data_IF_570275095376
#
_entry.id   IF_570275095376
#
_cell.length_a   1.000
_cell.length_b   1.000
_cell.length_c   1.000
_cell.angle_alpha   90.00
_cell.angle_beta   90.00
_cell.angle_gamma   90.00
#
_symmetry.space_group_name_H-M   'P 1'
#
loop_
_entity.id
_entity.type
_entity.pdbx_description
1 polymer ?
#
# COMPACT_ATOMS: atom_id res chain seq x y z
N UNK A 1 -18.02 -49.83 28.14
CA UNK A 1 -19.53 -49.82 27.35
C UNK A 1 -19.67 -48.46 27.05
N UNK A 2 -19.08 -47.09 26.93
CA UNK A 2 -19.04 -46.91 25.21
C UNK A 2 -20.08 -46.19 25.09
N UNK A 3 -20.31 -44.59 25.06
CA UNK A 3 -21.58 -43.92 23.82
C UNK A 3 -20.59 -42.84 23.49
N UNK A 4 -20.25 -42.61 22.66
CA UNK A 4 -19.50 -41.62 22.08
C UNK A 4 -21.10 -40.62 21.09
N UNK A 5 -21.00 -39.53 21.74
CA UNK A 5 -21.87 -38.99 21.04
C UNK A 5 -21.04 -37.38 20.10
N UNK A 6 -20.84 -37.25 19.17
CA UNK A 6 -19.88 -36.49 18.50
C UNK A 6 -21.18 -35.21 18.28
N UNK A 7 -20.84 -33.95 18.82
CA UNK A 7 -21.92 -32.81 17.85
C UNK A 7 -20.93 -32.55 16.62
N UNK A 8 -21.83 -32.41 15.76
CA UNK A 8 -21.50 -32.09 14.07
C UNK A 8 -21.22 -30.69 14.08
N UNK A 9 -20.32 -30.27 13.46
CA UNK A 9 -19.46 -29.13 13.36
C UNK A 9 -20.45 -28.40 11.91
N UNK A 10 -21.14 -27.36 12.39
CA UNK A 10 -21.55 -26.39 11.27
C UNK A 10 -20.45 -25.79 10.73
N UNK A 11 -19.70 -26.11 9.54
CA UNK A 11 -18.86 -25.03 8.82
C UNK A 11 -19.77 -24.39 8.57
N UNK A 12 -19.97 -23.37 8.79
CA UNK A 12 -19.95 -21.86 8.44
C UNK A 12 -18.82 -20.69 8.05
N UNK A 13 -18.91 -20.93 6.42
CA UNK A 13 -17.71 -20.66 5.76
C UNK A 13 -17.68 -19.47 5.78
N UNK A 14 -16.38 -18.83 6.23
CA UNK A 14 -15.38 -17.81 6.74
C UNK A 14 -14.92 -16.92 5.48
N UNK A 15 -15.85 -15.90 4.54
CA UNK A 15 -15.91 -15.11 3.76
C UNK A 15 -14.61 -13.91 4.63
N UNK A 16 -13.39 -13.69 3.79
CA UNK A 16 -12.82 -13.13 4.64
C UNK A 16 -11.67 -12.01 3.50
N UNK A 17 -11.45 -10.76 3.58
CA UNK A 17 -11.82 -9.89 2.62
C UNK A 17 -10.48 -9.21 2.27
N UNK A 18 -10.41 -9.01 1.18
CA UNK A 18 -8.99 -8.61 0.49
C UNK A 18 -8.87 -7.37 1.07
N UNK A 19 -7.78 -6.70 2.04
CA UNK A 19 -7.19 -5.22 1.98
C UNK A 19 -6.66 -4.59 1.26
N UNK A 20 -7.13 -4.12 0.24
CA UNK A 20 -7.30 -3.00 -0.76
C UNK A 20 -8.56 -3.26 -1.65
N UNK A 21 -9.88 -3.24 -0.79
CA UNK A 21 -11.39 -3.42 -1.58
C UNK A 21 -12.18 -2.15 -1.35
N UNK A 22 -12.25 -1.09 -2.39
CA UNK A 22 -13.37 -0.10 -2.70
C UNK A 22 -14.98 -0.94 -2.81
N UNK A 23 -15.03 -2.04 -3.12
CA UNK A 23 -15.91 -2.88 -3.15
C UNK A 23 -16.08 -4.11 -1.97
N UNK A 24 -15.62 -3.82 -0.67
CA UNK A 24 -15.51 -4.47 0.46
C UNK A 24 -15.97 -3.89 1.72
N UNK A 25 -16.17 -2.74 1.53
CA UNK A 25 -16.66 -1.99 3.15
C UNK A 25 -18.45 -2.73 3.02
N UNK A 26 -19.06 -3.33 1.60
CA UNK A 26 -20.35 -3.70 1.47
C UNK A 26 -20.20 -4.73 2.03
N UNK A 27 -19.09 -6.42 2.82
CA UNK A 27 -19.56 -7.77 2.90
C UNK A 27 -19.65 -7.56 4.29
N UNK A 28 -19.41 -6.55 5.21
CA UNK A 28 -19.97 -6.88 6.66
C UNK A 28 -21.25 -6.08 6.87
N UNK A 29 -21.95 -5.59 6.18
CA UNK A 29 -23.48 -5.08 5.76
C UNK A 29 -24.48 -6.16 5.36
N UNK A 30 -23.80 -7.63 4.58
CA UNK A 30 -24.18 -8.37 4.17
C UNK A 30 -25.54 -9.06 5.11
N UNK A 31 -25.40 -9.15 6.46
CA UNK A 31 -25.99 -9.32 7.31
C UNK A 31 -26.95 -8.51 8.30
N UNK A 32 -26.88 -6.79 7.41
CA UNK A 32 -28.09 -6.24 8.13
C UNK A 32 -28.26 -5.33 7.10
N UNK A 33 -29.87 -5.60 6.46
CA UNK A 33 -30.58 -5.05 5.46
C UNK A 33 -30.74 -3.02 5.39
N UNK A 34 -29.33 -2.75 5.08
CA UNK A 34 -29.47 -1.43 5.17
C UNK A 34 -29.35 -1.16 3.60
N UNK A 35 -29.93 -0.02 2.82
CA UNK A 35 -30.03 0.28 1.56
C UNK A 35 -28.58 1.12 1.39
N UNK A 36 -27.66 1.12 0.60
CA UNK A 36 -26.59 1.67 0.54
C UNK A 36 -26.52 3.56 0.41
N UNK A 37 -26.02 3.98 1.20
CA UNK A 37 -26.11 5.93 1.36
C UNK A 37 -26.35 6.31 0.50
N UNK A 38 -26.61 7.50 0.09
CA UNK A 38 -26.56 8.42 -1.23
C UNK A 38 -25.08 8.77 -1.66
N UNK A 39 -24.12 8.56 -0.31
CA UNK A 39 -22.77 8.70 -0.67
C UNK A 39 -22.37 7.74 -1.06
N UNK A 40 -21.69 6.57 -0.54
CA UNK A 40 -22.00 5.14 -1.39
C UNK A 40 -22.14 5.02 -2.65
N UNK A 41 -22.84 5.51 -2.92
CA UNK A 41 -23.72 5.93 -3.91
C UNK A 41 -22.68 7.17 -5.02
N UNK A 42 -22.03 7.85 -4.86
CA UNK A 42 -21.35 9.14 -4.78
C UNK A 42 -19.85 8.40 -5.24
N UNK A 43 -19.27 8.31 -4.22
CA UNK A 43 -17.61 7.46 -4.55
C UNK A 43 -17.33 6.32 -5.01
N UNK A 44 -18.66 5.01 -5.26
CA UNK A 44 -18.92 4.37 -6.32
C UNK A 44 -18.76 4.71 -7.60
N UNK A 45 -19.93 6.51 -8.19
CA UNK A 45 -19.93 6.93 -8.50
C UNK A 45 -18.54 7.31 -9.55
N UNK A 46 -18.15 7.87 -8.77
CA UNK A 46 -16.28 8.93 -9.16
C UNK A 46 -15.79 7.37 -9.38
N UNK A 47 -15.62 6.31 -8.45
CA UNK A 47 -14.79 5.28 -8.90
C UNK A 47 -15.26 4.42 -9.80
N UNK A 48 -16.10 4.54 -10.66
CA UNK A 48 -16.56 3.83 -11.88
C UNK A 48 -16.08 4.89 -13.20
N UNK A 49 -16.53 6.46 -12.86
CA UNK A 49 -15.98 7.37 -13.53
C UNK A 49 -14.67 7.22 -14.14
N UNK A 50 -13.76 6.83 -12.94
CA UNK A 50 -12.16 6.79 -13.69
C UNK A 50 -12.47 5.57 -14.15
N UNK A 51 -12.90 4.26 -13.69
CA UNK A 51 -12.49 3.27 -14.52
C UNK A 51 -13.48 3.13 -16.03
N UNK A 52 -14.32 3.68 -16.23
CA UNK A 52 -14.94 3.63 -17.75
C UNK A 52 -14.32 4.78 -18.43
N UNK A 53 -13.92 5.94 -17.78
CA UNK A 53 -12.76 6.33 -18.80
C UNK A 53 -11.42 5.71 -19.14
N UNK A 54 -10.43 5.43 -17.91
CA UNK A 54 -9.49 4.09 -18.29
C UNK A 54 -9.86 2.96 -19.04
N UNK A 55 -11.28 2.43 -19.56
CA UNK A 55 -11.79 0.85 -20.06
C UNK A 55 -11.77 1.71 -21.30
N UNK A 56 -12.18 2.78 -21.66
CA UNK A 56 -12.01 3.50 -22.98
C UNK A 56 -11.25 4.03 -24.05
N UNK A 57 -10.61 4.73 -23.12
CA UNK A 57 -9.00 5.16 -23.55
C UNK A 57 -8.00 4.08 -23.46
N UNK A 58 -7.26 3.32 -22.26
CA UNK A 58 -6.41 2.80 -22.13
C UNK A 58 -6.67 1.20 -22.88
N UNK A 59 -6.13 0.53 -23.81
CA UNK A 59 -5.97 -0.62 -24.23
C UNK A 59 -5.50 -1.69 -22.91
N UNK A 60 -4.13 -1.40 -22.43
CA UNK A 60 -3.79 -1.51 -21.53
C UNK A 60 -4.86 -2.37 -20.03
N UNK A 61 -5.01 -1.38 -19.61
CA UNK A 61 -6.13 -1.00 -18.67
C UNK A 61 -7.29 -1.95 -19.10
N UNK A 62 -7.97 -2.23 -20.01
CA UNK A 62 -9.01 -2.81 -20.22
C UNK A 62 -8.94 -4.47 -20.55
N UNK A 63 -7.47 -4.78 -21.12
CA UNK A 63 -6.84 -6.38 -20.67
C UNK A 63 -6.71 -6.55 -19.43
N UNK A 64 -6.06 -5.66 -18.83
CA UNK A 64 -6.04 -5.91 -17.34
C UNK A 64 -7.45 -6.20 -16.51
N UNK A 65 -8.31 -5.42 -17.10
CA UNK A 65 -9.76 -5.30 -16.02
C UNK A 65 -10.40 -6.83 -16.18
N UNK A 66 -10.15 -7.35 -17.48
CA UNK A 66 -10.67 -8.60 -17.97
C UNK A 66 -10.28 -9.80 -17.36
N UNK A 67 -8.41 -9.61 -17.53
CA UNK A 67 -7.64 -10.89 -16.59
C UNK A 67 -8.16 -10.67 -15.18
N UNK A 68 -8.42 -9.60 -14.45
CA UNK A 68 -8.86 -9.45 -12.76
C UNK A 68 -9.87 -10.25 -12.83
N UNK A 69 -11.18 -9.82 -13.65
CA UNK A 69 -12.19 -10.69 -13.74
C UNK A 69 -12.07 -12.04 -13.87
N UNK A 70 -11.42 -12.06 -14.83
CA UNK A 70 -10.99 -13.68 -15.03
C UNK A 70 -10.13 -14.59 -13.32
N UNK A 71 -9.26 -13.90 -13.20
CA UNK A 71 -8.69 -14.37 -11.90
C UNK A 71 -9.79 -14.22 -10.85
N UNK A 72 -10.35 -12.98 -10.14
CA UNK A 72 -11.36 -13.18 -9.29
C UNK A 72 -12.65 -14.31 -9.25
N UNK A 73 -12.97 -14.89 -10.80
CA UNK A 73 -13.92 -15.66 -11.12
C UNK A 73 -13.47 -17.18 -10.61
N UNK A 74 -11.74 -17.29 -10.54
CA UNK A 74 -11.58 -18.67 -10.00
C UNK A 74 -11.11 -19.03 -8.65
N UNK A 75 -11.68 -19.96 -7.92
CA UNK A 75 -11.04 -20.58 -6.62
C UNK A 75 -9.77 -20.94 -6.93
N UNK A 76 -8.71 -21.13 -7.94
CA UNK A 76 -7.52 -21.15 -7.39
C UNK A 76 -6.85 -19.82 -7.40
N UNK A 77 -7.12 -18.96 -8.10
CA UNK A 77 -7.35 -17.60 -7.95
C UNK A 77 -7.10 -17.46 -6.05
N UNK A 78 -7.74 -17.41 -5.59
CA UNK A 78 -8.24 -17.52 -4.25
C UNK A 78 -7.00 -17.68 -3.35
N UNK A 79 -6.93 -19.18 -3.68
CA UNK A 79 -6.10 -20.44 -2.47
C UNK A 79 -5.04 -19.77 -2.82
N UNK A 80 -4.23 -18.88 -4.25
CA UNK A 80 -3.29 -18.66 -4.43
C UNK A 80 -2.46 -17.44 -4.10
N UNK A 81 -3.21 -16.49 -3.90
CA UNK A 81 -3.25 -15.45 -3.01
C UNK A 81 -3.50 -15.80 -1.17
N UNK A 82 -4.28 -16.06 -0.87
CA UNK A 82 -4.60 -16.77 0.86
C UNK A 82 -3.26 -17.51 1.08
N UNK A 83 -2.67 -18.14 0.31
CA UNK A 83 -1.26 -19.64 0.24
C UNK A 83 -0.06 -17.80 0.43
N UNK A 84 0.13 -16.92 -0.14
CA UNK A 84 0.95 -15.98 -0.01
C UNK A 84 0.74 -14.86 1.43
N UNK A 85 -0.24 -14.84 1.39
CA UNK A 85 -0.66 -14.57 3.00
C UNK A 85 -0.41 -14.89 4.05
N UNK A 86 -1.10 -16.12 4.07
CA UNK A 86 -0.39 -17.04 5.30
C UNK A 86 1.24 -16.78 5.44
N UNK A 87 1.91 -17.06 4.22
CA UNK A 87 3.13 -17.03 4.87
C UNK A 87 3.91 -15.56 4.91
N UNK A 88 3.80 -14.52 4.48
CA UNK A 88 3.48 -13.19 4.87
C UNK A 88 3.47 -12.98 6.20
N UNK A 89 2.41 -13.22 6.67
CA UNK A 89 1.59 -13.25 8.03
C UNK A 89 2.42 -14.51 8.90
N UNK A 90 3.37 -15.42 8.80
CA UNK A 90 3.81 -16.28 9.64
C UNK A 90 5.40 -16.87 8.91
N UNK A 91 5.54 -15.54 8.86
CA UNK A 91 7.25 -15.23 8.18
C UNK A 91 8.44 -16.06 9.11
N UNK A 92 8.67 -16.88 8.84
CA UNK A 92 9.99 -17.96 9.44
C UNK A 92 11.32 -16.90 8.85
N UNK A 93 12.35 -17.58 9.55
CA UNK A 93 13.96 -16.71 9.19
C UNK A 93 14.03 -16.55 7.77
N UNK A 94 13.83 -18.47 7.58
CA UNK A 94 14.03 -17.94 6.08
C UNK A 94 12.89 -17.04 5.23
N UNK A 95 11.95 -17.17 5.50
CA UNK A 95 10.53 -16.23 4.88
C UNK A 95 11.10 -14.69 5.05
N UNK A 96 11.39 -13.96 5.92
CA UNK A 96 11.84 -12.78 6.14
C UNK A 96 13.17 -13.12 5.30
N UNK A 97 14.07 -13.72 5.59
CA UNK A 97 15.56 -13.21 4.23
C UNK A 97 14.99 -13.32 3.11
N UNK A 98 14.26 -14.21 2.65
CA UNK A 98 13.78 -14.04 1.34
C UNK A 98 12.72 -12.71 0.97
N UNK A 99 12.04 -12.32 1.82
CA UNK A 99 11.27 -11.13 1.53
C UNK A 99 12.53 -9.81 1.87
N UNK A 100 13.67 -9.94 2.86
CA UNK A 100 14.83 -8.99 2.43
C UNK A 100 15.16 -8.73 1.44
N UNK A 101 15.84 -9.57 0.63
CA UNK A 101 16.54 -10.13 -0.46
C UNK A 101 15.21 -9.54 -1.63
N UNK A 102 14.49 -9.72 -1.67
CA UNK A 102 13.55 -9.33 -2.69
C UNK A 102 13.21 -7.76 -2.84
N UNK A 103 12.99 -7.17 -1.61
CA UNK A 103 12.88 -5.77 -1.57
C UNK A 103 14.29 -5.27 -2.37
N UNK A 104 15.16 -5.61 -1.53
CA UNK A 104 16.51 -5.54 -2.12
C UNK A 104 16.91 -5.87 -3.80
N UNK A 105 16.19 -6.39 -4.33
CA UNK A 105 16.15 -6.88 -5.79
C UNK A 105 15.48 -5.69 -6.79
N UNK A 106 14.29 -5.47 -5.73
CA UNK A 106 13.33 -4.47 -5.97
C UNK A 106 13.46 -3.31 -6.24
N UNK A 107 14.10 -2.46 -5.28
CA UNK A 107 14.95 -1.62 -4.85
C UNK A 107 16.05 -1.01 -5.97
N UNK A 108 17.00 -2.00 -6.17
CA UNK A 108 17.91 -2.52 -7.40
C UNK A 108 17.34 -2.20 -8.58
N UNK A 109 16.62 -2.49 -9.09
CA UNK A 109 15.55 -2.86 -10.59
C UNK A 109 14.99 -1.34 -10.85
N UNK A 110 14.00 -0.58 -9.68
CA UNK A 110 13.90 0.33 -9.56
C UNK A 110 14.57 1.23 -10.23
N UNK A 111 16.33 1.42 -8.92
CA UNK A 111 16.88 2.82 -9.05
C UNK A 111 17.47 2.63 -10.31
N UNK A 112 18.19 0.96 -11.09
CA UNK A 112 18.76 1.19 -12.27
C UNK A 112 17.59 1.34 -13.64
N UNK A 113 16.37 1.85 -13.35
CA UNK A 113 15.39 2.42 -14.41
C UNK A 113 15.30 3.52 -14.10
N UNK A 114 15.52 4.12 -13.06
CA UNK A 114 15.24 5.81 -12.63
C UNK A 114 15.62 6.56 -12.07
N UNK A 115 17.03 6.45 -11.34
CA UNK A 115 17.99 6.82 -10.80
C UNK A 115 17.43 6.71 -9.19
N UNK A 116 16.39 7.06 -9.09
CA UNK A 116 15.46 7.42 -7.58
C UNK A 116 16.24 7.27 -6.14
N UNK A 117 17.03 6.48 -6.15
CA UNK A 117 17.69 6.17 -4.71
C UNK A 117 18.67 7.06 -4.73
N UNK A 118 19.18 7.83 -5.71
CA UNK A 118 20.17 8.70 -5.15
C UNK A 118 20.28 9.71 -5.40
N UNK A 119 20.69 10.51 -4.08
CA UNK A 119 20.92 11.79 -3.39
C UNK A 119 21.73 12.60 -4.28
N UNK A 120 21.26 13.68 -4.91
CA UNK A 120 22.11 14.67 -5.38
C UNK A 120 22.44 15.98 -4.44
N UNK A 121 23.12 15.89 -3.88
CA UNK A 121 23.48 16.82 -2.83
C UNK A 121 25.26 17.03 -2.92
N UNK A 122 25.21 18.34 -2.76
CA UNK A 122 27.20 18.77 -2.91
C UNK A 122 27.79 18.62 -1.43
N UNK A 123 26.90 17.73 -0.33
CA UNK A 123 27.43 17.67 1.01
C UNK A 123 27.05 16.05 1.06
N UNK A 124 27.57 14.95 0.85
CA UNK A 124 27.54 13.68 0.97
C UNK A 124 27.21 12.98 2.09
N UNK A 125 27.64 13.65 3.30
CA UNK A 125 27.89 13.43 4.84
C UNK A 125 26.38 13.98 5.55
N UNK A 126 25.99 15.05 4.78
CA UNK A 126 24.74 15.39 5.15
C UNK A 126 23.71 14.55 4.83
N UNK A 127 23.68 14.21 3.76
CA UNK A 127 22.57 13.46 3.33
C UNK A 127 21.77 12.58 4.77
N UNK A 128 20.45 12.54 4.14
CA UNK A 128 19.44 12.01 5.06
C UNK A 128 18.19 11.28 4.72
N UNK A 129 17.96 9.85 5.60
CA UNK A 129 16.95 9.42 4.54
C UNK A 129 16.14 8.46 5.84
N UNK A 130 15.40 8.70 5.74
CA UNK A 130 13.71 8.40 6.56
C UNK A 130 12.87 7.38 6.12
N UNK A 131 13.10 5.95 6.66
CA UNK A 131 12.24 4.98 6.28
C UNK A 131 11.04 4.50 6.98
N UNK A 132 10.08 4.88 7.01
CA UNK A 132 8.87 4.96 8.05
C UNK A 132 8.58 3.54 8.65
N UNK A 133 8.50 2.73 7.69
CA UNK A 133 8.26 1.30 7.54
C UNK A 133 9.13 0.41 7.46
N UNK A 134 10.40 0.57 7.71
CA UNK A 134 11.72 0.01 7.65
C UNK A 134 11.64 -1.41 7.59
N UNK A 135 11.21 -2.28 8.20
CA UNK A 135 11.30 -3.62 8.40
C UNK A 135 10.75 -4.54 7.31
N UNK A 136 11.51 -5.36 6.65
CA UNK A 136 12.70 -5.89 7.00
C UNK A 136 13.78 -5.34 6.87
N UNK A 137 13.96 -3.81 5.92
CA UNK A 137 15.25 -3.33 5.63
C UNK A 137 15.39 -3.15 4.34
N UNK A 138 15.09 -4.11 3.63
CA UNK A 138 15.36 -4.07 2.20
C UNK A 138 15.48 -2.87 1.15
N UNK A 139 14.28 -2.25 1.52
CA UNK A 139 14.66 -0.48 0.45
C UNK A 139 16.03 0.44 1.47
N UNK A 140 16.16 0.24 2.28
CA UNK A 140 16.81 1.13 2.98
C UNK A 140 18.19 0.49 3.04
N UNK A 141 18.60 -0.68 3.21
CA UNK A 141 20.17 -1.04 2.86
C UNK A 141 20.50 -0.94 1.14
N UNK A 142 19.49 -0.86 0.19
CA UNK A 142 19.54 -0.70 -0.84
C UNK A 142 20.41 1.23 -0.97
N UNK A 143 19.11 2.07 -0.48
CA UNK A 143 19.77 3.32 -0.39
C UNK A 143 20.76 4.04 0.36
N UNK A 144 21.30 2.87 1.30
CA UNK A 144 22.27 3.20 1.96
C UNK A 144 23.89 2.55 1.15
N UNK A 145 23.67 1.68 0.62
CA UNK A 145 24.52 1.17 -0.26
C UNK A 145 24.88 2.21 -1.55
N UNK A 146 23.77 3.03 -1.94
CA UNK A 146 23.79 4.09 -3.24
C UNK A 146 24.39 5.50 -2.42
N UNK A 147 24.15 5.51 -1.37
CA UNK A 147 24.29 6.90 -0.96
C UNK A 147 25.28 6.57 0.61
N UNK A 148 26.68 5.92 0.12
CA UNK A 148 27.07 5.18 1.62
C UNK A 148 27.58 5.97 2.36
N UNK A 149 27.63 7.75 2.06
CA UNK A 149 27.70 8.62 3.20
C UNK A 149 26.66 8.51 3.98
N UNK A 150 25.42 8.52 3.57
CA UNK A 150 23.98 8.96 4.30
C UNK A 150 23.48 8.85 5.58
N UNK A 151 23.49 9.15 6.40
CA UNK A 151 22.57 8.80 7.73
C UNK A 151 21.13 8.25 7.18
N UNK A 152 20.21 7.59 8.41
CA UNK A 152 19.39 7.39 8.23
C UNK A 152 18.63 6.84 9.57
N UNK A 153 17.10 7.63 9.53
CA UNK A 153 16.13 7.37 10.63
C UNK A 153 15.03 6.15 10.14
N UNK A 154 15.17 5.24 10.94
CA UNK A 154 14.01 4.16 10.52
C UNK A 154 13.11 3.76 11.47
N UNK A 155 12.19 3.64 11.18
CA UNK A 155 10.86 3.30 11.88
C UNK A 155 10.53 2.00 11.48
N UNK A 156 9.71 1.10 12.83
CA UNK A 156 9.65 -0.13 12.44
C UNK A 156 8.29 -0.30 13.96
N UNK A 157 7.32 -1.51 13.57
CA UNK A 157 6.45 -1.86 14.19
C UNK A 157 6.80 -2.68 15.05
N UNK A 158 6.82 -2.68 17.11
CA UNK A 158 8.15 -3.83 18.07
C UNK A 158 7.18 -5.09 17.29
N UNK A 159 7.98 -5.79 17.14
CA UNK A 159 7.76 -7.35 16.83
C UNK A 159 6.71 -8.01 18.24
N UNK A 160 5.98 -7.52 19.61
CA UNK A 160 5.90 -7.78 20.37
C UNK A 160 3.76 -7.08 20.01
N UNK A 161 4.05 -6.48 18.81
CA UNK A 161 2.67 -5.84 18.20
C UNK A 161 2.49 -5.96 17.06
N UNK A 162 3.11 -7.69 16.21
CA UNK A 162 2.97 -8.47 15.43
C UNK A 162 3.86 -7.56 14.17
N UNK A 163 4.64 -6.45 14.59
CA UNK A 163 5.86 -6.35 13.42
C UNK A 163 6.84 -7.19 13.07
N UNK A 164 7.68 -7.08 12.10
CA UNK A 164 8.08 -8.00 11.65
C UNK A 164 9.85 -7.60 11.87
N UNK A 165 10.83 -8.71 11.60
CA UNK A 165 12.21 -8.78 12.23
C UNK A 165 12.69 -7.61 11.44
N UNK A 166 13.64 -7.13 11.72
CA UNK A 166 14.85 -6.45 10.71
C UNK A 166 15.73 -6.75 10.61
N UNK A 167 16.08 -7.04 9.19
CA UNK A 167 17.14 -7.48 8.67
C UNK A 167 18.57 -6.56 8.31
N UNK A 168 18.32 -5.61 8.31
CA UNK A 168 19.55 -4.63 7.65
C UNK A 168 20.18 -4.84 8.84
N UNK A 169 21.63 -4.98 8.68
CA UNK A 169 22.81 -5.18 9.53
C UNK A 169 22.77 -3.92 10.38
N UNK A 170 23.36 -3.61 11.63
CA UNK A 170 23.30 -2.94 12.65
C UNK A 170 24.39 -1.68 11.89
N UNK A 171 24.62 -0.69 11.81
CA UNK A 171 25.30 0.58 11.15
C UNK A 171 25.39 2.08 12.21
N UNK A 172 26.55 2.19 11.94
CA UNK A 172 26.38 3.88 13.33
C UNK A 172 25.89 4.96 12.44
N UNK A 173 25.78 4.64 11.10
CA UNK A 173 24.71 6.13 10.98
C UNK A 173 23.49 5.17 10.60
N UNK A 174 22.49 4.52 10.96
CA UNK A 174 21.68 4.17 11.03
C UNK A 174 20.84 3.85 12.61
N UNK A 175 20.19 5.34 13.00
CA UNK A 175 19.22 5.37 13.71
C UNK A 175 17.52 4.61 13.95
N UNK A 176 17.20 3.33 14.51
CA UNK A 176 16.18 2.66 14.07
C UNK A 176 15.14 3.02 15.49
N UNK A 177 14.54 3.13 15.34
CA UNK A 177 12.83 3.26 16.13
C UNK A 177 12.36 2.39 16.28
N UNK A 178 11.71 1.64 17.37
CA UNK A 178 10.52 0.47 17.53
C UNK A 178 9.26 0.91 18.21
N UNK A 179 8.54 1.81 17.33
CA UNK A 179 6.98 2.42 17.62
C UNK A 179 6.25 2.19 16.50
N UNK A 180 4.70 2.48 17.04
CA UNK A 180 3.94 3.02 15.91
C UNK A 180 3.90 4.10 15.67
N UNK A 181 4.01 4.01 14.00
CA UNK A 181 4.31 5.64 13.49
C UNK A 181 2.34 6.23 13.65
N UNK A 182 1.60 5.33 13.60
CA UNK A 182 0.10 5.96 13.27
C UNK A 182 -0.07 6.94 14.90
N UNK A 183 0.69 6.42 15.97
CA UNK A 183 0.60 6.93 17.03
C UNK A 183 1.53 8.13 17.46
N UNK A 184 2.08 8.51 17.09
CA UNK A 184 3.19 9.84 16.93
C UNK A 184 2.25 11.37 16.23
N UNK A 185 1.37 11.66 18.14
CA UNK A 185 0.54 12.50 18.10
C UNK A 185 1.01 14.04 17.88
N UNK A 186 2.15 14.17 18.45
CA UNK A 186 2.37 15.18 18.59
C UNK A 186 2.97 15.77 17.56
N UNK A 187 4.14 14.93 16.68
CA UNK A 187 4.41 15.59 15.33
C UNK A 187 3.73 15.29 14.04
N UNK A 188 2.39 14.58 14.28
CA UNK A 188 1.13 15.31 14.30
C UNK A 188 0.16 16.41 14.26
N UNK A 189 0.61 17.16 14.90
CA UNK A 189 0.22 18.55 15.52
C UNK A 189 -0.19 18.46 16.57
N UNK A 190 -0.40 17.11 17.29
CA UNK A 190 -1.83 17.16 18.37
C UNK A 190 -0.96 16.95 19.45
N UNK A 191 -0.24 18.39 20.56
CA UNK A 191 -0.22 17.74 21.25
C UNK A 191 -1.03 17.35 22.56
N UNK A 192 -2.41 17.66 22.27
CA UNK A 192 -3.59 17.29 23.82
C UNK A 192 -4.30 16.26 23.56
N UNK A 193 -4.05 15.38 24.46
CA UNK A 193 -5.19 14.47 23.86
C UNK A 193 -5.94 13.95 24.85
N UNK A 194 -7.27 14.11 24.43
CA UNK A 194 -8.72 13.68 25.42
C UNK A 194 -8.15 12.56 26.32
N UNK A 195 -8.49 13.03 28.11
CA UNK A 195 -8.55 11.65 28.53
C UNK A 195 -9.38 10.66 28.84
N UNK A 196 -10.43 10.77 27.75
CA UNK A 196 -11.12 9.93 27.73
C UNK A 196 -10.93 9.06 26.60
N UNK A 197 -10.15 9.26 25.83
CA UNK A 197 -9.78 8.59 24.34
C UNK A 197 -9.17 7.01 24.91
N UNK A 198 -9.47 5.98 25.05
CA UNK A 198 -9.01 4.59 25.17
C UNK A 198 -7.40 4.38 25.04
N UNK A 199 -6.13 5.30 23.61
CA UNK A 199 -5.15 5.45 23.81
C UNK A 199 -4.55 6.17 23.99
N UNK A 200 -5.13 7.21 24.98
CA UNK A 200 -4.46 8.23 25.89
C UNK A 200 -3.14 8.21 26.34
N UNK A 201 -3.17 7.55 26.75
CA UNK A 201 -1.34 6.61 27.51
C UNK A 201 -0.59 6.02 26.44
N UNK A 202 -1.03 6.12 25.21
CA UNK A 202 -0.18 4.57 24.00
C UNK A 202 0.47 5.86 22.94
N UNK A 203 -0.40 7.26 23.04
CA UNK A 203 0.19 8.38 21.99
C UNK A 203 1.68 8.61 22.42
N UNK A 204 2.10 9.13 21.35
CA UNK A 204 4.18 9.30 21.92
C UNK A 204 4.31 10.86 21.60
N UNK A 205 5.60 11.26 22.46
CA UNK A 205 6.08 12.44 21.99
C UNK A 205 6.62 12.33 20.69
N UNK A 206 7.14 13.81 20.33
CA UNK A 206 7.96 14.01 19.44
C UNK A 206 8.58 13.09 19.08
N UNK A 207 9.17 12.87 17.82
CA UNK A 207 10.39 11.43 17.58
C UNK A 207 11.40 12.28 16.54
N UNK A 208 10.89 13.37 15.66
CA UNK A 208 11.63 14.31 15.27
C UNK A 208 12.56 15.20 15.56
N UNK A 209 13.69 15.43 15.30
CA UNK A 209 14.12 16.62 15.87
C UNK A 209 13.75 18.03 15.46
N UNK A 210 13.30 19.13 16.20
CA UNK A 210 13.42 20.34 15.03
C UNK A 210 14.08 20.77 14.42
N UNK A 211 13.81 20.83 13.26
CA UNK A 211 13.94 21.43 11.83
C UNK A 211 14.80 20.19 10.93
N UNK A 212 14.81 19.15 11.64
CA UNK A 212 15.25 17.61 10.94
C UNK A 212 14.61 17.30 9.78
N UNK A 213 15.35 17.50 8.62
CA UNK A 213 14.74 16.87 6.99
C UNK A 213 15.59 15.85 6.67
N UNK A 214 15.10 15.36 5.38
CA UNK A 214 15.48 13.81 4.60
C UNK A 214 15.76 14.56 3.38
N UNK A 215 16.57 13.47 2.60
CA UNK A 215 16.83 13.97 0.93
C UNK A 215 15.88 12.64 0.38
N UNK A 216 15.62 11.79 1.17
CA UNK A 216 14.92 10.13 0.61
C UNK A 216 13.89 10.14 1.93
N UNK A 217 12.70 9.96 1.31
CA UNK A 217 12.03 9.10 2.19
C UNK A 217 11.27 8.25 1.92
N UNK A 218 11.13 7.00 2.47
CA UNK A 218 10.47 5.56 2.13
C UNK A 218 9.43 5.39 2.46
N UNK A 219 8.26 5.80 1.78
CA UNK A 219 7.22 4.68 2.62
C UNK A 219 6.09 4.10 2.00
N UNK A 220 6.78 2.14 2.53
CA UNK A 220 6.36 1.21 1.82
C UNK A 220 5.32 0.86 3.37
N UNK A 221 5.21 1.29 4.47
CA UNK A 221 4.13 0.47 5.16
C UNK A 221 2.81 0.21 5.00
N UNK A 222 2.30 -0.81 5.33
CA UNK A 222 0.88 -1.54 5.25
C UNK A 222 0.35 -2.22 6.44
N UNK A 223 -0.48 -1.57 6.26
CA UNK A 223 -1.56 -2.94 7.81
C UNK A 223 -1.23 -3.95 7.72
N UNK A 224 -0.50 -4.46 8.70
CA UNK A 224 0.00 -6.49 9.15
C UNK A 224 -1.67 -6.72 9.50
N UNK A 225 -1.86 -8.06 9.30
CA UNK A 225 -2.98 -8.48 9.88
C UNK A 225 -3.06 -9.12 11.18
N UNK A 226 -1.41 -9.46 11.73
CA UNK A 226 -1.21 -10.04 12.86
C UNK A 226 -1.08 -8.75 14.07
N UNK A 227 -1.35 -7.48 13.58
CA UNK A 227 -1.14 -6.41 14.85
C UNK A 227 -2.78 -6.20 15.24
N UNK A 228 -2.66 -6.27 16.43
CA UNK A 228 -3.96 -6.00 17.31
C UNK A 228 -4.24 -4.73 17.15
N UNK A 229 -5.16 -4.25 17.38
CA UNK A 229 -5.71 -3.03 16.86
C UNK A 229 -7.23 -3.01 17.93
N UNK A 230 -6.87 -1.49 18.32
CA UNK A 230 -8.36 -0.84 18.87
C UNK A 230 -9.26 -0.86 17.73
N UNK A 231 -10.77 -1.10 18.11
CA UNK A 231 -12.31 -1.38 17.47
C UNK A 231 -11.99 -0.60 16.96
N UNK A 232 -12.04 0.83 17.55
CA UNK A 232 -12.66 2.29 17.12
C UNK A 232 -11.38 2.45 16.00
N UNK A 233 -10.33 2.26 15.51
CA UNK A 233 -9.43 2.53 14.49
C UNK A 233 -9.34 1.52 13.31
N UNK A 234 -9.71 0.14 13.73
CA UNK A 234 -9.29 -0.39 13.06
C UNK A 234 -9.70 -0.70 11.49
N UNK A 235 -11.02 -0.20 11.14
CA UNK A 235 -11.34 0.08 9.60
C UNK A 235 -10.81 1.46 9.62
N UNK A 236 -10.38 2.24 9.98
CA UNK A 236 -9.64 3.68 9.89
C UNK A 236 -8.05 2.88 9.15
N UNK A 237 -7.36 2.30 9.67
CA UNK A 237 -6.22 1.73 10.10
C UNK A 237 -5.22 2.44 8.86
N UNK A 238 -5.82 1.67 7.66
CA UNK A 238 -5.10 1.64 6.66
C UNK A 238 -4.55 3.08 6.19
N UNK A 239 -5.95 3.86 6.21
CA UNK A 239 -5.61 5.35 5.78
C UNK A 239 -5.04 6.19 7.03
N UNK A 240 -5.04 5.80 8.10
CA UNK A 240 -4.09 6.49 9.13
C UNK A 240 -3.10 6.13 8.96
N UNK A 241 -2.44 4.98 8.70
CA UNK A 241 -1.23 4.76 8.61
C UNK A 241 -0.42 5.52 7.22
N UNK A 242 -1.38 5.18 5.81
CA UNK A 242 -1.29 6.44 4.53
C UNK A 242 -0.49 7.54 4.81
N UNK A 243 -1.86 8.31 5.70
CA UNK A 243 -1.53 9.66 5.70
C UNK A 243 -0.62 10.35 6.58
N UNK A 244 -0.19 9.15 7.97
CA UNK A 244 0.95 9.37 8.52
C UNK A 244 1.79 9.42 8.01
N UNK A 245 2.72 8.56 6.86
CA UNK A 245 3.59 8.45 6.14
C UNK A 245 3.82 9.61 5.42
N UNK A 246 2.69 9.95 4.91
CA UNK A 246 2.38 11.31 3.64
C UNK A 246 2.99 12.40 4.43
N UNK A 247 2.32 12.52 5.19
CA UNK A 247 2.57 13.86 6.10
C UNK A 247 3.76 14.17 6.68
N UNK A 248 4.16 13.42 7.50
CA UNK A 248 5.77 13.54 8.13
C UNK A 248 6.52 13.12 7.09
N UNK A 249 6.37 12.52 6.14
CA UNK A 249 7.21 12.70 4.88
C UNK A 249 7.23 13.91 4.10
N UNK A 250 6.81 14.53 3.55
CA UNK A 250 6.59 15.18 2.90
C UNK A 250 6.56 16.73 3.93
N UNK A 251 6.21 16.55 4.97
CA UNK A 251 6.85 17.81 5.97
C UNK A 251 7.83 17.74 6.48
N UNK A 252 8.94 16.73 6.36
CA UNK A 252 10.34 16.65 6.91
C UNK A 252 11.22 16.37 5.50
N UNK A 253 10.89 16.61 4.33
CA UNK A 253 11.60 16.35 2.85
C UNK A 253 12.49 18.01 2.35
N UNK A 254 13.50 17.75 2.31
CA UNK A 254 14.23 18.86 1.63
C UNK A 254 13.46 19.27 0.44
N UNK A 255 13.70 20.89 0.02
CA UNK A 255 13.00 21.11 -0.88
C UNK A 255 14.56 20.42 -2.33
N UNK A 256 13.56 19.67 -3.63
CA UNK A 256 13.99 19.00 -4.16
C UNK A 256 14.64 17.41 -3.61
N UNK A 257 13.52 16.96 -2.74
CA UNK A 257 14.25 15.80 -2.11
C UNK A 257 13.19 15.01 -2.48
N UNK A 258 13.20 13.67 -2.40
CA UNK A 258 12.69 12.05 -3.08
C UNK A 258 11.68 11.70 -2.20
N UNK A 259 10.48 11.26 -2.14
CA UNK A 259 9.78 10.15 -2.06
C UNK A 259 9.70 9.35 -3.08
N UNK A 260 9.52 7.70 -2.26
CA UNK A 260 9.08 6.78 -2.19
C UNK A 260 7.75 5.83 -2.06
N UNK A 261 6.79 5.97 -2.37
CA UNK A 261 5.33 5.47 -1.70
C UNK A 261 4.63 4.42 -2.36
N UNK A 262 4.20 3.42 -1.86
CA UNK A 262 4.08 2.37 -2.24
C UNK A 262 2.46 2.43 -2.25
N UNK A 263 1.73 2.15 -3.17
CA UNK A 263 0.84 2.54 -3.75
C UNK A 263 -0.27 1.32 -3.88
N UNK A 264 -1.64 0.60 -4.38
CA UNK A 264 -2.11 -0.12 -4.84
C UNK A 264 -3.54 0.87 -5.75
N UNK A 265 -3.31 -0.25 -7.42
CA UNK A 265 -4.26 0.32 -8.00
C UNK A 265 -4.45 1.68 -8.46
N UNK A 266 -3.50 1.62 -9.66
CA UNK A 266 -3.22 3.18 -10.12
C UNK A 266 -5.12 3.95 -10.38
N UNK A 267 -5.75 3.60 -11.08
CA UNK A 267 -7.18 3.77 -10.83
C UNK A 267 -7.65 3.87 -9.81
N UNK A 268 -7.73 3.35 -8.71
CA UNK A 268 -8.62 4.00 -7.29
C UNK A 268 -8.63 5.08 -7.16
N UNK A 269 -9.58 5.79 -6.48
CA UNK A 269 -9.63 6.73 -6.34
C UNK A 269 -8.61 7.62 -5.56
N UNK A 270 -8.19 7.15 -4.65
CA UNK A 270 -7.33 7.53 -3.62
C UNK A 270 -5.96 7.48 -4.42
N UNK A 271 -5.53 6.64 -5.00
CA UNK A 271 -4.26 6.57 -5.95
C UNK A 271 -4.06 7.89 -6.97
N UNK A 272 -5.64 8.36 -7.84
CA UNK A 272 -5.71 9.10 -8.74
C UNK A 272 -5.08 10.60 -7.75
N UNK A 273 -5.90 10.57 -6.88
CA UNK A 273 -6.11 11.78 -5.87
C UNK A 273 -4.73 12.32 -5.55
N UNK A 274 -3.82 11.28 -5.10
CA UNK A 274 -2.48 11.49 -4.44
C UNK A 274 -1.88 11.78 -5.58
N UNK A 275 -1.81 11.06 -6.73
CA UNK A 275 -0.97 10.96 -8.15
C UNK A 275 -0.90 12.75 -8.39
N UNK A 276 -2.56 13.03 -8.54
CA UNK A 276 -2.43 14.92 -9.35
C UNK A 276 -2.13 15.53 -8.13
N UNK A 277 -2.51 15.54 -6.65
CA UNK A 277 -1.97 16.35 -5.62
C UNK A 277 -0.29 16.62 -6.04
N UNK A 278 0.42 15.20 -5.89
CA UNK A 278 1.88 15.25 -6.40
C UNK A 278 2.09 15.63 -7.61
N UNK A 279 1.70 15.81 -8.51
CA UNK A 279 1.97 16.36 -9.83
C UNK A 279 2.18 18.01 -9.65
N UNK A 280 1.74 18.77 -8.90
CA UNK A 280 1.42 19.63 -8.55
C UNK A 280 2.62 20.34 -8.17
N UNK A 281 3.27 19.39 -7.63
CA UNK A 281 4.75 19.89 -6.72
C UNK A 281 5.40 19.27 -6.61
N UNK A 282 5.49 18.16 -7.70
CA UNK A 282 7.00 17.39 -7.26
C UNK A 282 6.89 16.62 -9.42
N UNK A 283 8.25 16.10 -9.90
CA UNK A 283 8.25 15.06 -10.93
C UNK A 283 7.72 13.95 -10.41
N UNK A 284 6.38 13.34 -11.20
CA UNK A 284 6.29 12.11 -10.64
C UNK A 284 6.03 11.09 -11.66
N UNK A 285 6.78 10.21 -10.92
CA UNK A 285 6.49 9.02 -11.73
C UNK A 285 6.06 7.87 -11.84
N UNK A 286 5.90 6.62 -12.32
CA UNK A 286 5.42 4.96 -11.56
C UNK A 286 6.04 3.99 -11.50
N UNK A 287 6.61 3.49 -11.04
CA UNK A 287 6.94 1.99 -11.10
C UNK A 287 6.06 0.72 -10.43
N UNK A 288 6.42 -0.29 -11.47
CA UNK A 288 5.97 -1.38 -10.80
C UNK A 288 6.86 -2.38 -11.24
N UNK A 289 7.81 -3.56 -9.97
CA UNK A 289 8.39 -4.59 -10.32
C UNK A 289 7.82 -5.65 -11.62
N UNK A 290 8.33 -6.21 -12.43
CA UNK A 290 8.25 -7.05 -13.60
C UNK A 290 8.27 -8.35 -12.75
N UNK A 291 8.81 -9.01 -11.74
CA UNK A 291 9.02 -10.07 -11.22
C UNK A 291 8.74 -10.33 -9.45
N UNK A 292 8.66 -9.45 -9.15
CA UNK A 292 8.17 -9.62 -7.70
C UNK A 292 6.56 -8.80 -7.51
N UNK A 293 6.08 -9.43 -7.07
CA UNK A 293 4.87 -8.69 -6.85
C UNK A 293 3.51 -8.48 -8.10
N UNK A 294 4.43 -8.70 -9.05
CA UNK A 294 3.91 -8.10 -10.50
C UNK A 294 2.33 -8.41 -10.82
N UNK A 295 1.79 -9.64 -10.51
CA UNK A 295 0.55 -9.93 -10.33
C UNK A 295 -0.37 -9.16 -9.21
N UNK A 296 0.59 -8.67 -8.10
CA UNK A 296 -0.56 -7.79 -7.56
C UNK A 296 -0.65 -6.07 -8.20
N UNK A 297 -1.76 -5.43 -7.06
CA UNK A 297 -2.02 -4.43 -7.20
C UNK A 297 -1.12 -3.18 -7.14
N UNK A 298 0.01 -3.83 -6.30
CA UNK A 298 0.91 -2.56 -6.00
C UNK A 298 1.77 -2.34 -6.89
N UNK A 299 2.24 -1.15 -6.76
CA UNK A 299 3.09 -0.25 -7.58
C UNK A 299 3.83 0.96 -6.49
N UNK A 300 4.47 1.50 -7.50
CA UNK A 300 5.57 2.49 -6.41
C UNK A 300 5.47 4.02 -7.23
N UNK A 301 5.34 4.81 -6.43
CA UNK A 301 4.87 6.39 -7.36
C UNK A 301 6.05 6.89 -6.66
N UNK A 302 7.28 7.64 -7.34
CA UNK A 302 8.37 7.76 -7.23
C UNK A 302 8.46 9.93 -7.49
N UNK A 303 8.27 10.43 -6.41
CA UNK A 303 7.99 12.09 -6.64
C UNK A 303 9.22 12.41 -5.91
N UNK A 304 10.01 12.78 -7.01
CA UNK A 304 11.06 13.84 -7.03
C UNK A 304 11.58 15.11 -7.17
N UNK A 305 12.49 15.94 -6.90
CA UNK A 305 12.53 17.59 -7.03
C UNK A 305 11.11 18.22 -6.21
N UNK A 306 11.20 17.71 -5.10
CA UNK A 306 9.82 18.32 -4.86
C UNK A 306 10.05 19.68 -3.99
N UNK A 307 8.97 20.48 -4.63
CA UNK A 307 8.98 21.74 -3.67
C UNK A 307 8.18 21.57 -2.36
N UNK A 308 8.46 21.28 -1.59
CA UNK A 308 8.36 20.99 -0.08
C UNK A 308 8.12 22.42 0.56
N UNK A 309 8.03 23.52 0.27
CA UNK A 309 8.28 25.00 0.85
C UNK A 309 6.88 25.56 -0.39
N UNK A 310 6.04 24.72 -1.42
CA UNK A 310 5.20 25.81 -2.14
C UNK A 310 3.98 25.69 -1.17
N UNK A 311 2.81 26.29 -1.46
CA UNK A 311 1.55 26.53 -0.65
C UNK A 311 0.67 25.22 -0.68
N UNK A 312 1.01 24.42 -2.41
CA UNK A 312 0.22 23.24 -2.52
C UNK A 312 0.98 22.18 -1.74
N UNK A 313 2.13 21.83 -1.04
CA UNK A 313 2.57 20.92 -0.21
C UNK A 313 2.19 21.14 1.19
N UNK A 314 2.14 22.49 1.55
CA UNK A 314 1.54 23.03 2.91
C UNK A 314 0.17 22.65 3.17
N UNK A 315 -0.74 22.50 1.58
CA UNK A 315 -2.03 22.11 1.75
C UNK A 315 -2.33 21.08 2.17
N UNK A 316 -1.31 20.16 1.24
CA UNK A 316 -1.44 18.60 1.47
C UNK A 316 -1.05 18.13 2.68
N UNK A 317 -0.16 18.71 3.39
CA UNK A 317 0.39 18.25 4.79
C UNK A 317 -1.36 18.53 5.40
N UNK A 318 -1.35 19.80 5.47
CA UNK A 318 -2.88 20.49 6.50
C UNK A 318 -3.98 19.53 6.45
N UNK A 319 -4.41 19.09 5.42
CA UNK A 319 -5.44 18.18 4.67
C UNK A 319 -5.20 16.80 5.61
N UNK A 320 -3.75 16.46 5.25
CA UNK A 320 -3.15 15.13 5.62
C UNK A 320 -3.38 14.42 7.28
N UNK A 321 -2.66 15.52 7.96
CA UNK A 321 -3.31 15.91 9.27
C UNK A 321 -4.85 16.55 9.75
N UNK A 322 -5.44 17.28 9.40
CA UNK A 322 -6.96 17.20 9.70
C UNK A 322 -7.73 15.65 9.28
N UNK A 323 -7.11 15.07 8.33
CA UNK A 323 -7.66 13.65 8.13
C UNK A 323 -7.22 12.75 9.04
N UNK A 324 -5.99 12.61 9.82
CA UNK A 324 -5.64 11.60 11.01
C UNK A 324 -5.98 12.13 12.11
N UNK A 325 -6.17 13.54 12.55
CA UNK A 325 -7.03 13.88 13.49
C UNK A 325 -8.10 13.02 13.63
N UNK A 326 -9.00 13.31 12.50
CA UNK A 326 -10.80 12.63 12.29
C UNK A 326 -10.61 11.45 12.23
N UNK A 327 -9.79 10.61 12.20
CA UNK A 327 -9.61 8.72 11.62
C UNK A 327 -8.88 8.85 13.30
N UNK A 328 -8.28 9.55 13.89
CA UNK A 328 -7.81 9.07 15.20
C UNK A 328 -9.14 9.45 16.21
N UNK A 329 -9.82 10.66 16.60
CA UNK A 329 -10.46 11.06 17.51
C UNK A 329 -12.18 11.43 17.33
N UNK A 330 -12.70 11.16 15.73
CA UNK A 330 -13.92 11.80 15.43
C UNK A 330 -14.69 10.42 15.28
N UNK A 331 -15.86 10.79 15.22
CA UNK A 331 -17.09 9.63 15.01
C UNK A 331 -16.93 9.27 13.71
N UNK A 332 -17.44 7.99 13.49
CA UNK A 332 -17.75 7.54 12.26
C UNK A 332 -18.57 8.44 11.08
N UNK A 333 -19.34 9.14 11.54
CA UNK A 333 -20.30 9.99 10.74
C UNK A 333 -19.19 11.63 10.38
N UNK A 334 -18.52 11.84 11.40
CA UNK A 334 -17.62 12.86 11.70
C UNK A 334 -15.98 12.62 10.54
N UNK A 335 -15.43 11.26 10.33
CA UNK A 335 -14.76 10.02 9.56
C UNK A 335 -15.66 9.94 7.84
N UNK A 336 -16.40 9.75 7.92
CA UNK A 336 -17.57 9.66 6.76
C UNK A 336 -17.73 11.26 5.87
N UNK A 337 -18.04 11.98 6.70
CA UNK A 337 -18.26 13.39 6.18
C UNK A 337 -16.99 13.47 5.58
N UNK A 338 -15.75 13.59 6.70
CA UNK A 338 -14.62 14.03 6.20
C UNK A 338 -13.86 13.60 4.85
N UNK A 339 -14.49 11.98 4.35
CA UNK A 339 -13.67 11.71 3.43
C UNK A 339 -14.87 12.14 1.97
N UNK A 340 -16.09 12.42 2.47
CA UNK A 340 -16.90 13.02 1.46
C UNK A 340 -16.12 14.87 1.02
N UNK A 341 -15.60 15.35 2.02
CA UNK A 341 -15.63 16.77 1.67
C UNK A 341 -14.19 17.19 1.17
N UNK A 342 -13.54 16.19 1.54
CA UNK A 342 -11.90 16.10 1.38
C UNK A 342 -11.51 15.48 -0.29
N UNK A 343 -12.39 15.12 -1.14
CA UNK A 343 -12.62 14.76 -2.64
C UNK A 343 -12.90 15.66 -3.32
N UNK A 344 -11.61 15.77 -4.40
CA UNK A 344 -11.76 16.76 -5.73
C UNK A 344 -12.54 15.33 -6.91
N UNK A 345 -13.65 16.35 -7.19
CA UNK A 345 -14.45 15.98 -8.15
C UNK A 345 -14.26 15.08 -9.11
N UNK A 346 -14.21 14.11 -9.31
CA UNK A 346 -13.95 12.92 -10.15
C UNK A 346 -14.15 13.31 -11.72
N UNK A 347 -15.00 14.13 -12.06
CA UNK A 347 -14.65 14.71 -13.62
C UNK A 347 -14.00 16.03 -13.87
N UNK A 348 -13.31 16.94 -13.20
CA UNK A 348 -12.67 17.83 -12.62
C UNK A 348 -11.26 17.17 -12.31
N UNK A 349 -11.29 16.17 -12.06
CA UNK A 349 -10.05 15.54 -11.84
C UNK A 349 -9.52 14.77 -13.44
N UNK A 350 -10.63 13.83 -13.65
CA UNK A 350 -10.50 13.18 -15.04
C UNK A 350 -10.46 14.45 -16.14
N UNK A 351 -10.75 15.92 -16.57
CA UNK A 351 -10.68 16.77 -17.42
C UNK A 351 -9.23 17.20 -17.10
N UNK A 352 -9.04 17.18 -15.85
CA UNK A 352 -7.34 18.20 -15.95
C UNK A 352 -6.66 16.70 -15.83
N UNK A 353 -6.39 16.08 -15.49
CA UNK A 353 -5.41 14.93 -14.81
C UNK A 353 -5.47 13.34 -15.66
N UNK A 354 -7.05 13.16 -16.14
CA UNK A 354 -6.89 11.57 -17.17
C UNK A 354 -5.90 11.71 -18.16
N UNK A 355 -5.02 12.44 -19.13
CA UNK A 355 -4.21 12.27 -20.03
C UNK A 355 -2.72 12.15 -19.33
N UNK A 356 -2.73 13.05 -18.46
CA UNK A 356 -1.30 12.44 -17.76
C UNK A 356 -1.47 10.91 -16.28
N UNK A 357 -2.15 10.55 -16.29
CA UNK A 357 -2.48 9.75 -15.21
C UNK A 357 -2.90 8.53 -16.47
N UNK A 358 -3.56 8.31 -18.11
CA UNK A 358 -3.16 7.63 -18.62
C UNK A 358 -1.57 6.96 -18.84
N UNK A 359 -0.85 8.34 -19.12
CA UNK A 359 0.47 8.42 -19.61
C UNK A 359 1.25 7.58 -18.37
N UNK A 360 0.88 8.25 -17.17
CA UNK A 360 1.30 7.35 -15.67
C UNK A 360 1.47 6.44 -15.51
N UNK A 361 0.13 5.72 -16.07
CA UNK A 361 -0.73 3.94 -15.60
C UNK A 361 -0.20 3.18 -16.64
N UNK A 362 -0.11 3.70 -17.61
CA UNK A 362 -0.02 2.80 -19.05
C UNK A 362 0.86 1.43 -18.70
N UNK A 363 1.97 1.59 -18.74
CA UNK A 363 3.19 1.03 -18.12
C UNK A 363 2.84 -0.03 -16.97
N UNK A 364 2.43 0.48 -16.00
CA UNK A 364 1.86 0.02 -14.45
C UNK A 364 0.83 -0.99 -14.85
N UNK A 365 -0.14 -0.69 -15.52
CA UNK A 365 -1.12 -1.82 -15.69
C UNK A 365 -0.76 -3.32 -16.99
N UNK A 366 0.21 -2.42 -18.13
CA UNK A 366 0.79 -3.72 -18.94
C UNK A 366 1.44 -4.61 -18.36
N UNK A 367 2.53 -4.18 -17.30
CA UNK A 367 3.34 -5.39 -16.25
C UNK A 367 2.69 -6.21 -16.21
N UNK A 368 1.19 -5.65 -15.08
CA UNK A 368 0.33 -6.28 -14.07
C UNK A 368 -0.58 -7.20 -15.37
N UNK A 369 -0.77 -6.87 -16.30
CA UNK A 369 -1.82 -7.92 -17.33
C UNK A 369 -1.22 -9.01 -17.56
N UNK A 370 0.38 -8.87 -18.22
CA UNK A 370 1.33 -9.55 -18.69
C UNK A 370 1.81 -10.60 -17.39
N UNK A 371 1.39 -9.74 -16.18
CA UNK A 371 1.90 -10.94 -15.30
C UNK A 371 1.20 -12.25 -15.27
N UNK A 372 -0.41 -11.49 -15.07
CA UNK A 372 -1.57 -12.12 -14.72
C UNK A 372 -2.12 -13.16 -15.80
N UNK A 373 -1.81 -13.07 -16.89
CA UNK A 373 -1.82 -13.29 -18.08
C UNK A 373 -0.96 -14.80 -18.13
N UNK A 374 0.05 -14.83 -17.68
CA UNK A 374 0.99 -15.97 -17.39
C UNK A 374 0.43 -16.66 -15.92
N UNK A 375 -0.29 -16.29 -14.89
CA UNK A 375 -0.28 -16.86 -13.87
C UNK A 375 -0.53 -18.28 -13.18
N UNK A 376 0.07 -19.26 -12.84
CA UNK A 376 -0.87 -20.74 -12.65
C UNK A 376 -2.13 -20.60 -12.89
N UNK A 377 -3.18 -19.92 -12.05
CA UNK A 377 -4.45 -19.89 -11.80
C UNK A 377 -5.04 -19.27 -12.73
N UNK A 378 -4.56 -18.55 -14.39
CA UNK A 378 -5.47 -18.48 -15.46
C UNK A 378 -4.84 -19.20 -16.62
N UNK A 379 -4.20 -20.02 -16.48
CA UNK A 379 -3.52 -21.34 -17.41
C UNK A 379 -4.44 -22.17 -17.52
N UNK A 380 -5.08 -22.10 -18.60
CA UNK A 380 -6.10 -23.37 -19.37
C UNK A 380 -4.65 -24.50 -19.33
N UNK A 381 -5.43 -25.25 -18.78
CA UNK A 381 -4.25 -26.70 -19.59
C UNK A 381 -4.84 -26.64 -21.04
N UNK A 382 -4.01 -27.09 -21.84
CA UNK A 382 -4.20 -27.68 -22.93
C UNK A 382 -4.90 -29.11 -22.44
N UNK A 383 -6.69 -28.99 -23.35
CA UNK A 383 -7.22 -30.19 -23.55
C UNK A 383 -6.08 -31.16 -23.74
N UNK A 384 -5.99 -32.28 -23.09
CA UNK A 384 -5.32 -33.71 -23.21
C UNK A 384 -5.89 -33.83 -25.24
N UNK A 385 -5.14 -33.68 -26.28
CA UNK A 385 -5.24 -34.58 -27.45
C UNK A 385 -4.67 -35.58 -27.33
N UNK A 386 -5.21 -36.71 -26.63
CA UNK A 386 -4.38 -37.70 -26.51
C UNK A 386 -5.48 -38.81 -26.01
N UNK A 387 -6.60 -39.23 -26.70
CA UNK A 387 -7.51 -40.11 -26.86
C UNK A 387 -7.07 -41.63 -28.07
N UNK A 388 -5.66 -41.76 -28.21
CA UNK A 388 -5.69 -43.16 -28.79
C UNK A 388 -6.08 -44.10 -28.47
N UNK A 389 -7.09 -44.64 -28.35
CA UNK A 389 -7.42 -45.89 -28.27
C UNK A 389 -6.37 -46.62 -28.39
N UNK A 390 -5.75 -47.99 -27.32
CA UNK A 390 -4.95 -48.94 -28.01
C UNK A 390 -6.24 -50.32 -27.83
N UNK A 391 -6.68 -50.91 -28.89
CA UNK A 391 -7.55 -52.53 -28.42
C UNK A 391 -6.37 -52.94 -27.71
N UNK A 392 -7.62 -53.86 -26.64
CA UNK A 392 -7.20 -55.01 -26.29
C UNK A 392 -6.85 -56.10 -27.18
N UNK A 393 -5.98 -56.79 -26.87
CA UNK A 393 -5.50 -57.82 -27.18
C UNK A 393 -5.24 -59.23 -26.66
N UNK A 394 -6.26 -60.07 -26.09
CA UNK A 394 -6.53 -61.17 -25.64
C UNK A 394 -7.73 -62.11 -26.02
N UNK A 395 -8.21 -63.36 -26.23
CA UNK A 395 -7.35 -64.52 -26.11
C UNK A 395 -7.66 -65.11 -27.52
N UNK A 396 -6.89 -66.38 -28.02
CA UNK A 396 -6.55 -67.55 -27.68
C UNK A 396 -5.92 -67.76 -28.81
#
# INVERSE_FOLDING_TARGET
MSSKTEPQGSHAHAFTADVNNTFEIFSHRALTREAPSPQDRRDQRLSNDIVEYLLREVPEFRRLSELRKKGWNNPKGDRFFEKQRRAADHADDKTAKHFYKMMQDIGRDMHRLTGVFQIKSPSPDQNCILDMCMAPGGFLATALRLNPEAHALGFSLPKCNGGHNVLLPKHPRVTLKFLDITMLAADMGLSDIPSEHPDTRNFLPTQFEPGQVFDLVLCDGQVLRNHDRAAYREHREARRLTITQLSLGLKHIKPGGTMIVLLHKVESLESVQLLYIFDRFASVRLYKPTRAHATRSSFYMLASNIRSDCAEAAMAIARWESMWKIATFGTDDMYEKALTEDGLHAEVLLREFGPRLVRLGKKVWDIQANALARAPFLKENPVGLGGMTVQENTTQ
#
